data_IF_191227975505
#
_entry.id   IF_191227975505
#
_cell.length_a   1.000
_cell.length_b   1.000
_cell.length_c   1.000
_cell.angle_alpha   90.00
_cell.angle_beta   90.00
_cell.angle_gamma   90.00
#
_symmetry.space_group_name_H-M   'P 1'
#
loop_
_entity.id
_entity.type
_entity.pdbx_description
1 polymer ?
#
# COMPACT_ATOMS: atom_id res chain seq x y z
N UNK A 1 -4.94 13.17 0.60
CA UNK A 1 -5.94 11.90 0.74
C UNK A 1 -5.88 10.72 1.45
N UNK A 2 -6.70 10.32 2.44
CA UNK A 2 -6.27 9.08 2.98
C UNK A 2 -7.44 8.53 3.59
N UNK A 3 -7.53 6.88 2.94
CA UNK A 3 -8.46 6.09 3.55
C UNK A 3 -8.25 4.93 4.17
N UNK A 4 -8.97 4.46 5.01
CA UNK A 4 -9.18 3.51 6.04
C UNK A 4 -9.11 1.83 4.55
N UNK A 5 -8.05 0.85 4.62
CA UNK A 5 -8.07 -0.19 3.93
C UNK A 5 -8.38 -1.48 4.72
N UNK A 6 -7.93 -1.37 6.11
CA UNK A 6 -8.44 -2.90 6.74
C UNK A 6 -8.01 -2.09 8.22
N UNK A 7 -9.08 -3.38 8.95
CA UNK A 7 -8.79 -2.83 10.28
C UNK A 7 -8.99 -4.13 12.00
N UNK A 8 -8.09 -3.91 12.41
CA UNK A 8 -8.15 -5.61 13.58
C UNK A 8 -8.10 -4.59 14.91
N UNK A 9 -9.35 -4.86 15.65
CA UNK A 9 -9.26 -5.02 17.26
C UNK A 9 -8.40 -3.67 17.41
N UNK A 10 -8.95 -2.78 17.33
CA UNK A 10 -8.38 -1.19 17.42
C UNK A 10 -7.42 -0.64 16.49
N UNK A 11 -6.83 -1.77 15.96
CA UNK A 11 -5.42 -1.36 15.17
C UNK A 11 -6.26 -1.15 13.76
N UNK A 12 -5.47 0.20 12.62
CA UNK A 12 -5.91 0.61 11.35
C UNK A 12 -4.58 0.40 10.50
N UNK A 13 -5.29 0.14 9.32
CA UNK A 13 -4.70 0.49 8.37
C UNK A 13 -4.97 1.10 7.38
N UNK A 14 -4.50 2.60 7.01
CA UNK A 14 -4.77 3.58 5.99
C UNK A 14 -3.67 3.32 5.05
N UNK A 15 -3.98 4.24 3.89
CA UNK A 15 -3.44 4.79 2.78
C UNK A 15 -3.86 6.14 2.71
N UNK A 16 -2.41 6.76 1.77
CA UNK A 16 -2.65 7.95 1.67
C UNK A 16 -1.44 8.92 0.65
N UNK A 17 -1.73 9.96 0.69
CA UNK A 17 -0.74 10.86 0.00
C UNK A 17 0.19 11.09 1.33
N UNK A 18 1.50 11.67 0.63
CA UNK A 18 2.21 12.12 1.73
C UNK A 18 1.98 13.29 2.49
N UNK A 19 2.25 12.84 3.75
CA UNK A 19 1.79 14.13 4.59
C UNK A 19 2.44 15.16 5.00
N UNK A 20 3.11 15.62 4.14
CA UNK A 20 4.08 17.09 4.35
C UNK A 20 2.76 18.00 4.48
N UNK A 21 2.85 19.00 4.82
CA UNK A 21 2.15 20.59 4.89
C UNK A 21 3.36 21.40 4.21
N UNK A 22 2.94 22.48 3.39
CA UNK A 22 3.79 23.31 2.65
C UNK A 22 5.09 23.09 2.37
N UNK A 23 5.28 21.82 2.25
CA UNK A 23 7.01 21.16 1.76
C UNK A 23 7.41 21.38 2.70
N UNK A 24 7.65 21.87 3.77
CA UNK A 24 8.92 21.98 5.03
C UNK A 24 8.45 20.79 6.54
N UNK A 25 6.58 20.28 6.61
CA UNK A 25 6.53 20.17 7.66
C UNK A 25 5.90 18.59 7.52
N UNK A 26 6.19 17.74 8.71
CA UNK A 26 5.58 16.56 8.38
C UNK A 26 3.97 16.86 8.76
N UNK A 27 2.85 16.33 8.53
CA UNK A 27 1.73 16.84 8.95
C UNK A 27 0.90 15.59 9.99
N UNK A 28 1.69 15.68 11.00
CA UNK A 28 0.97 14.71 12.30
C UNK A 28 -0.72 15.20 12.70
N UNK A 29 -0.90 16.09 13.14
CA UNK A 29 -1.94 16.56 13.44
C UNK A 29 -3.07 16.64 12.44
N UNK A 30 -2.50 16.78 10.77
CA UNK A 30 -4.03 16.98 10.25
C UNK A 30 -3.96 15.86 9.81
N UNK A 31 -3.12 14.50 9.60
CA UNK A 31 -2.97 12.87 9.28
C UNK A 31 -3.97 12.68 10.48
N UNK A 32 -3.51 12.60 11.43
CA UNK A 32 -4.34 11.84 12.59
C UNK A 32 -5.60 12.68 12.96
N UNK A 33 -5.89 14.29 12.49
CA UNK A 33 -7.32 14.38 12.39
C UNK A 33 -8.41 14.19 11.49
N UNK A 34 -7.48 13.89 10.36
CA UNK A 34 -8.34 12.82 8.83
C UNK A 34 -8.88 11.57 9.47
N UNK A 35 -7.49 10.50 10.24
CA UNK A 35 -7.69 9.11 10.85
C UNK A 35 -9.02 9.07 11.08
N UNK A 36 -8.83 9.90 12.18
CA UNK A 36 -9.98 10.32 13.50
C UNK A 36 -11.65 10.56 12.66
N UNK A 37 -11.48 11.17 11.73
CA UNK A 37 -13.02 11.50 11.38
C UNK A 37 -13.14 10.37 10.22
N UNK A 38 -12.60 9.78 9.73
CA UNK A 38 -12.44 8.15 9.16
C UNK A 38 -13.38 7.37 10.17
N UNK A 39 -12.81 6.66 11.12
CA UNK A 39 -12.75 6.03 12.48
C UNK A 39 -14.30 6.43 12.45
N UNK A 40 -14.33 7.50 13.27
CA UNK A 40 -15.99 7.66 13.69
C UNK A 40 -17.14 8.00 13.07
N UNK A 41 -16.40 8.22 11.64
CA UNK A 41 -17.26 7.63 10.43
C UNK A 41 -18.22 6.78 10.33
N UNK A 42 -17.22 5.16 11.05
CA UNK A 42 -17.63 3.69 11.24
C UNK A 42 -18.12 3.67 12.23
N UNK A 43 -18.55 4.86 13.25
CA UNK A 43 -19.11 4.51 14.35
C UNK A 43 -18.22 3.51 15.63
N UNK A 44 -16.67 3.71 15.39
CA UNK A 44 -15.55 3.43 16.07
C UNK A 44 -14.82 4.39 17.05
N UNK A 45 -14.14 4.34 17.89
CA UNK A 45 -13.70 5.07 18.66
C UNK A 45 -12.41 5.26 18.07
N UNK A 46 -12.13 6.31 18.09
CA UNK A 46 -10.70 6.68 17.66
C UNK A 46 -9.75 6.82 19.24
N UNK A 47 -8.72 6.24 19.25
CA UNK A 47 -7.95 5.72 20.65
C UNK A 47 -7.57 6.97 21.07
N UNK A 48 -7.56 7.70 22.37
CA UNK A 48 -6.80 8.47 23.13
C UNK A 48 -4.87 8.34 22.69
N UNK A 49 -4.62 7.34 23.03
CA UNK A 49 -3.06 6.59 22.65
C UNK A 49 -3.24 5.96 21.66
N UNK A 50 -1.80 6.09 20.68
CA UNK A 50 -1.84 5.52 19.67
C UNK A 50 -0.08 5.07 18.62
N UNK A 51 0.52 4.24 18.30
CA UNK A 51 1.54 4.18 17.97
C UNK A 51 1.16 4.80 16.39
N UNK A 52 1.70 5.66 15.83
CA UNK A 52 1.95 6.10 14.11
C UNK A 52 3.02 5.12 13.80
N UNK A 53 2.31 4.53 12.67
CA UNK A 53 3.58 3.86 12.02
C UNK A 53 3.15 4.06 10.33
N UNK A 54 4.52 5.02 9.93
CA UNK A 54 4.73 5.25 8.81
C UNK A 54 5.12 4.70 7.52
N UNK A 55 5.06 4.54 6.56
CA UNK A 55 5.69 3.52 5.57
C UNK A 55 5.90 4.42 4.09
N UNK A 56 6.66 4.89 3.60
CA UNK A 56 7.07 5.70 2.61
C UNK A 56 7.53 5.33 1.37
N UNK A 57 7.02 5.29 0.28
CA UNK A 57 7.39 4.53 -0.90
C UNK A 57 7.94 5.22 -2.00
N UNK A 58 8.35 6.16 -1.61
CA UNK A 58 9.42 7.72 -2.36
C UNK A 58 10.37 6.77 -2.85
N UNK A 59 10.44 7.13 -4.08
CA UNK A 59 11.78 6.30 -4.78
C UNK A 59 12.97 6.57 -5.02
N UNK A 60 12.67 8.33 -3.90
CA UNK A 60 14.76 8.62 -3.20
C UNK A 60 15.70 9.08 -5.03
N UNK A 61 14.88 9.00 -6.01
CA UNK A 61 15.64 9.41 -7.41
C UNK A 61 15.49 11.07 -7.44
N UNK A 62 14.44 11.44 -7.32
CA UNK A 62 14.13 13.13 -7.00
C UNK A 62 14.71 13.88 -6.53
N UNK A 63 15.49 15.19 -6.43
CA UNK A 63 15.69 15.88 -5.07
C UNK A 63 14.17 16.59 -4.27
N UNK A 64 13.52 16.71 -4.97
CA UNK A 64 11.89 16.47 -3.97
C UNK A 64 11.71 15.74 -3.51
N UNK A 65 11.59 14.30 -3.70
CA UNK A 65 10.95 13.16 -2.98
C UNK A 65 12.23 12.65 -1.67
N UNK A 66 13.90 13.15 -2.10
CA UNK A 66 14.94 13.28 -0.98
C UNK A 66 14.45 14.18 -0.10
N UNK A 67 14.11 15.51 -0.35
CA UNK A 67 13.52 15.87 0.68
C UNK A 67 12.56 15.92 1.35
N UNK A 68 11.25 15.63 0.82
CA UNK A 68 9.98 14.73 1.35
C UNK A 68 10.27 13.77 2.49
N UNK A 69 11.62 12.89 1.65
CA UNK A 69 11.65 11.92 2.94
C UNK A 69 12.32 12.46 4.08
N UNK A 70 13.41 13.37 4.05
CA UNK A 70 13.64 13.71 4.88
C UNK A 70 13.31 14.89 5.99
N UNK A 71 11.81 15.13 5.32
CA UNK A 71 10.86 16.25 6.54
C UNK A 71 10.75 15.25 7.48
N UNK A 72 10.15 13.78 7.14
CA UNK A 72 9.54 12.43 7.75
C UNK A 72 10.54 11.81 8.56
N UNK A 73 11.65 11.84 8.36
CA UNK A 73 12.90 11.54 9.17
C UNK A 73 13.10 12.59 9.78
N UNK A 74 13.36 13.56 9.73
CA UNK A 74 13.54 14.52 10.68
C UNK A 74 12.35 14.53 11.86
N UNK A 75 11.28 14.41 11.47
CA UNK A 75 10.26 14.12 12.54
C UNK A 75 10.11 13.15 13.51
N UNK A 76 10.59 12.07 12.84
CA UNK A 76 10.35 11.15 13.79
C UNK A 76 11.49 10.99 14.54
N UNK A 77 12.97 11.39 13.98
CA UNK A 77 14.05 11.28 14.62
C UNK A 77 14.10 12.03 15.97
N UNK A 78 13.18 12.94 16.00
CA UNK A 78 13.16 13.66 17.18
C UNK A 78 11.79 13.65 18.28
N UNK A 79 11.26 12.06 17.95
CA UNK A 79 10.13 11.50 18.42
C UNK A 79 10.17 10.41 19.28
N UNK A 80 9.09 9.90 20.10
CA UNK A 80 9.56 8.69 20.67
C UNK A 80 9.39 7.57 19.71
N UNK A 81 9.04 7.75 19.08
CA UNK A 81 8.43 6.85 17.93
C UNK A 81 9.71 6.15 16.95
N UNK A 82 10.72 7.02 16.93
CA UNK A 82 11.58 6.83 15.46
C UNK A 82 11.82 5.27 14.96
N UNK A 83 11.46 4.11 15.60
CA UNK A 83 11.17 3.31 14.90
C UNK A 83 10.22 2.71 13.97
N UNK A 84 9.21 3.75 13.90
CA UNK A 84 7.75 3.49 13.51
C UNK A 84 8.10 3.86 12.00
N UNK A 85 9.09 4.59 11.39
CA UNK A 85 9.15 5.00 10.31
C UNK A 85 10.00 4.07 9.14
N UNK A 86 9.23 3.70 8.13
CA UNK A 86 9.66 2.54 7.45
C UNK A 86 10.12 3.32 5.94
N UNK A 87 11.21 3.02 4.98
CA UNK A 87 11.46 3.51 3.97
C UNK A 87 11.48 2.19 3.13
N UNK A 88 10.59 2.05 1.90
CA UNK A 88 10.27 1.28 1.53
C UNK A 88 9.48 1.39 -0.39
N UNK A 89 10.83 2.48 -0.99
CA UNK A 89 10.41 2.79 -2.43
C UNK A 89 10.35 1.32 -3.55
N UNK A 90 8.91 1.71 -3.96
CA UNK A 90 7.88 0.80 -4.79
C UNK A 90 8.32 1.19 -6.12
N UNK A 91 8.74 0.19 -7.16
CA UNK A 91 9.09 0.73 -8.62
C UNK A 91 8.24 -0.08 -9.61
N UNK A 92 7.47 -0.71 -9.19
CA UNK A 92 6.54 -1.84 -9.85
C UNK A 92 7.51 -2.50 -10.91
N UNK A 93 6.78 -3.05 -12.12
CA UNK A 93 7.30 -4.00 -12.78
C UNK A 93 6.84 -3.14 -14.69
N UNK A 94 7.89 -3.55 -15.40
CA UNK A 94 7.93 -2.99 -16.95
C UNK A 94 7.29 -4.12 -17.89
N UNK A 95 7.34 -5.28 -17.28
CA UNK A 95 6.67 -6.20 -17.83
C UNK A 95 5.44 -6.54 -17.76
N UNK A 96 4.59 -6.91 -18.87
CA UNK A 96 3.31 -7.51 -18.65
C UNK A 96 3.53 -8.61 -18.42
N UNK A 97 2.60 -9.49 -17.33
CA UNK A 97 2.11 -10.79 -17.31
C UNK A 97 1.90 -11.42 -18.49
N UNK A 98 0.50 -10.45 -19.21
CA UNK A 98 0.06 -11.15 -20.00
C UNK A 98 0.76 -11.16 -21.75
N UNK A 99 2.07 -10.60 -22.04
CA UNK A 99 2.55 -11.13 -22.89
C UNK A 99 3.31 -12.16 -22.74
N UNK A 100 3.34 -12.85 -22.12
CA UNK A 100 3.83 -14.03 -21.73
C UNK A 100 2.77 -15.64 -21.57
N UNK A 101 3.24 -16.70 -22.49
CA UNK A 101 2.92 -17.58 -22.74
C UNK A 101 2.34 -17.91 -20.73
N UNK A 102 1.24 -18.93 -20.68
CA UNK A 102 0.67 -19.37 -19.71
C UNK A 102 1.49 -20.28 -18.91
N UNK A 103 2.55 -21.12 -19.42
CA UNK A 103 3.53 -21.77 -18.99
C UNK A 103 4.78 -20.55 -18.85
N UNK A 104 5.11 -19.90 -19.03
CA UNK A 104 6.03 -18.54 -18.95
C UNK A 104 5.93 -18.20 -18.14
N UNK A 105 4.22 -17.44 -18.01
CA UNK A 105 4.10 -16.30 -16.88
C UNK A 105 3.76 -17.41 -15.52
N UNK A 106 3.48 -18.66 -15.65
CA UNK A 106 3.42 -19.78 -14.42
C UNK A 106 4.77 -19.76 -13.65
N UNK A 107 5.69 -20.04 -14.73
CA UNK A 107 7.20 -20.50 -14.31
C UNK A 107 7.76 -19.13 -13.13
N UNK A 108 7.39 -17.97 -14.35
CA UNK A 108 7.76 -16.37 -13.32
C UNK A 108 7.37 -15.90 -12.10
N UNK A 109 5.83 -16.31 -12.04
CA UNK A 109 5.10 -16.30 -10.84
C UNK A 109 5.65 -17.18 -9.78
N UNK A 110 5.89 -18.24 -10.08
CA UNK A 110 6.26 -19.67 -9.14
C UNK A 110 7.96 -19.59 -8.33
N UNK A 111 8.53 -17.77 -8.96
CA UNK A 111 9.77 -17.34 -8.78
C UNK A 111 10.04 -16.13 -8.35
N UNK A 112 8.62 -15.26 -7.92
CA UNK A 112 8.42 -14.29 -7.78
C UNK A 112 9.08 -13.25 -6.89
N UNK A 113 9.39 -14.11 -5.49
CA UNK A 113 10.47 -13.71 -4.52
C UNK A 113 11.83 -13.56 -4.78
N UNK A 114 12.36 -13.88 -6.23
CA UNK A 114 13.73 -14.14 -6.62
C UNK A 114 14.31 -12.62 -7.40
N UNK A 115 12.88 -11.95 -7.73
CA UNK A 115 13.38 -10.97 -8.71
C UNK A 115 12.52 -9.65 -8.04
N UNK A 116 11.13 -9.80 -7.23
CA UNK A 116 10.47 -8.80 -6.88
C UNK A 116 11.33 -7.80 -6.33
N UNK A 117 11.36 -6.70 -7.00
CA UNK A 117 12.15 -5.62 -6.91
C UNK A 117 11.71 -4.91 -5.76
N UNK A 118 10.69 -5.08 -5.22
CA UNK A 118 9.49 -4.15 -3.93
C UNK A 118 9.40 -4.89 -3.12
N UNK A 119 9.79 -5.96 -3.00
CA UNK A 119 9.62 -6.95 -1.95
C UNK A 119 8.34 -7.25 -1.11
N UNK A 120 7.09 -7.01 -2.11
CA UNK A 120 5.80 -7.00 -1.69
C UNK A 120 5.62 -7.70 -0.56
N UNK A 121 5.94 -9.33 -0.89
CA UNK A 121 5.99 -10.60 -0.11
C UNK A 121 5.93 -10.17 1.36
N UNK A 122 7.34 -10.17 1.59
CA UNK A 122 7.66 -9.52 3.33
C UNK A 122 6.80 -8.65 3.82
N UNK A 123 7.00 -7.47 2.63
CA UNK A 123 6.45 -5.93 3.24
C UNK A 123 4.99 -6.26 3.66
N UNK A 124 4.02 -7.35 3.01
CA UNK A 124 2.93 -6.62 3.13
C UNK A 124 2.35 -8.28 4.27
N UNK A 125 3.13 -9.24 4.82
CA UNK A 125 3.69 -9.76 5.65
C UNK A 125 3.78 -8.96 7.11
N UNK A 126 4.82 -8.59 6.72
CA UNK A 126 5.27 -7.51 7.65
C UNK A 126 3.91 -6.11 8.28
N UNK A 127 3.49 -5.65 7.48
CA UNK A 127 2.12 -4.77 7.38
C UNK A 127 0.81 -5.28 8.39
N UNK A 128 0.36 -6.62 7.90
CA UNK A 128 -0.58 -7.81 8.03
C UNK A 128 -0.50 -8.14 9.52
N UNK A 129 1.18 -8.81 9.77
CA UNK A 129 1.47 -9.25 11.11
C UNK A 129 1.49 -7.92 12.45
N UNK A 130 1.92 -6.84 11.73
CA UNK A 130 1.41 -5.12 12.69
C UNK A 130 0.33 -5.01 13.10
N UNK A 131 -0.64 -4.80 12.14
CA UNK A 131 -1.79 -5.02 12.24
C UNK A 131 -2.73 -5.98 13.13
N UNK A 132 -2.14 -7.02 12.89
CA UNK A 132 -3.18 -8.56 13.43
C UNK A 132 -2.35 -8.64 15.34
N UNK A 133 -1.17 -8.08 15.51
CA UNK A 133 -0.60 -7.93 16.74
C UNK A 133 -1.43 -7.04 17.56
N UNK A 134 -1.49 -7.99 18.81
CA UNK A 134 -2.22 -6.96 20.29
C UNK A 134 -1.23 -6.56 21.28
N UNK A 135 -1.22 -5.19 20.91
CA UNK A 135 -0.10 -4.86 21.73
C UNK A 135 -0.58 -3.49 22.83
N UNK A 136 -0.14 -3.44 23.54
CA UNK A 136 -0.33 -1.81 24.50
C UNK A 136 -0.96 -0.75 24.24
N UNK A 137 -0.69 -0.47 23.14
CA UNK A 137 -0.90 0.70 22.37
C UNK A 137 -1.84 0.45 21.33
N UNK A 138 -3.22 0.71 20.76
CA UNK A 138 -3.39 0.34 19.08
C UNK A 138 -2.01 1.28 18.09
N UNK A 139 -2.10 0.57 17.01
CA UNK A 139 -1.51 0.95 15.90
C UNK A 139 -2.35 1.70 14.66
N UNK A 140 -1.83 2.90 14.01
CA UNK A 140 -2.30 3.87 13.51
C UNK A 140 -0.83 3.50 11.91
N UNK A 141 -1.15 2.69 11.08
CA UNK A 141 -0.27 2.05 10.19
C UNK A 141 -0.83 2.77 8.87
N UNK A 142 0.19 4.01 8.11
CA UNK A 142 -0.29 4.63 7.12
C UNK A 142 0.88 4.03 6.42
N UNK A 143 0.63 3.83 4.87
CA UNK A 143 1.61 3.95 3.92
C UNK A 143 1.13 5.03 2.90
N UNK A 144 2.06 5.51 2.47
CA UNK A 144 1.86 6.94 1.33
C UNK A 144 2.70 6.71 0.19
N UNK A 145 2.69 7.73 -0.96
CA UNK A 145 3.56 8.10 -1.89
C UNK A 145 2.74 9.63 -1.75
N UNK A 146 3.90 10.07 -2.61
CA UNK A 146 3.54 11.52 -2.88
C UNK A 146 2.24 11.69 -3.15
N UNK A 147 1.75 11.63 -4.33
CA UNK A 147 -0.11 11.77 -4.29
C UNK A 147 -0.99 10.27 -4.08
N UNK A 148 -0.39 9.50 -3.22
CA UNK A 148 -1.41 8.51 -2.69
C UNK A 148 -2.15 7.26 -3.72
N UNK A 149 -1.33 7.42 -5.14
CA UNK A 149 -1.59 7.04 -5.81
C UNK A 149 -1.59 5.91 -6.31
N UNK A 150 -0.12 5.90 -7.14
CA UNK A 150 0.66 4.95 -8.25
C UNK A 150 1.30 3.41 -7.45
N UNK A 151 2.04 4.24 -6.57
CA UNK A 151 2.86 3.25 -5.52
C UNK A 151 2.05 2.76 -4.04
N UNK A 152 1.25 3.90 -4.12
CA UNK A 152 0.23 2.97 -2.53
C UNK A 152 -0.41 1.94 -3.34
N UNK A 153 -1.42 2.64 -4.89
CA UNK A 153 -2.11 1.37 -5.43
C UNK A 153 -1.66 0.04 -5.89
N UNK A 154 -0.32 0.12 -5.96
CA UNK A 154 0.23 -1.60 -6.39
C UNK A 154 0.35 -2.36 -4.99
N UNK A 155 0.75 -1.66 -3.70
CA UNK A 155 0.40 -2.13 -2.64
C UNK A 155 -0.64 -2.37 -1.99
N UNK A 156 -1.57 -1.31 -2.23
CA UNK A 156 -3.13 -1.82 -1.60
C UNK A 156 -3.63 -2.25 -2.25
N UNK A 157 -3.70 -2.72 -3.95
CA UNK A 157 -3.84 -3.88 -4.82
C UNK A 157 -3.34 -4.74 -4.11
N UNK A 158 -2.47 -5.33 -4.18
CA UNK A 158 -1.72 -6.53 -3.66
C UNK A 158 -2.01 -6.80 -2.32
N UNK A 159 -2.28 -5.90 -1.58
CA UNK A 159 -2.86 -6.37 0.12
C UNK A 159 -4.17 -6.77 0.01
N UNK A 160 -4.85 -6.03 -0.54
CA UNK A 160 -6.49 -6.58 -0.72
C UNK A 160 -6.73 -8.19 -1.73
N UNK A 161 -6.01 -8.22 -2.63
CA UNK A 161 -5.92 -9.42 -3.01
C UNK A 161 -5.12 -10.44 -2.11
N UNK A 162 -3.64 -10.76 -1.65
CA UNK A 162 -3.52 -11.79 -0.71
C UNK A 162 -4.25 -11.74 0.87
N UNK A 163 -5.15 -10.91 1.42
CA UNK A 163 -5.91 -10.89 2.62
C UNK A 163 -7.25 -10.70 2.39
N UNK A 164 -8.02 -10.44 1.40
CA UNK A 164 -9.40 -10.36 1.28
C UNK A 164 -9.78 -11.25 0.04
N UNK A 165 -8.89 -11.97 -1.07
CA UNK A 165 -9.18 -12.73 -1.80
C UNK A 165 -9.83 -12.23 -2.92
N UNK A 166 -9.51 -10.91 -3.06
CA UNK A 166 -10.05 -10.10 -4.06
C UNK A 166 -9.31 -10.35 -5.54
N UNK A 167 -10.17 -10.94 -6.80
CA UNK A 167 -9.15 -10.50 -8.30
C UNK A 167 -8.68 -9.69 -8.25
N UNK A 168 -7.61 -9.85 -9.35
CA UNK A 168 -6.81 -8.50 -9.40
C UNK A 168 -7.69 -7.20 -10.57
N UNK A 169 -8.66 -7.56 -11.20
CA UNK A 169 -9.74 -6.98 -11.72
C UNK A 169 -10.77 -5.61 -10.23
N UNK A 170 -11.05 -6.62 -9.80
CA UNK A 170 -11.51 -5.72 -8.33
C UNK A 170 -10.24 -4.79 -7.59
N UNK A 171 -9.11 -5.63 -7.29
CA UNK A 171 -8.24 -4.68 -6.55
C UNK A 171 -8.06 -3.62 -7.26
N UNK A 172 -7.52 -3.66 -8.86
CA UNK A 172 -7.35 -2.41 -9.52
C UNK A 172 -8.92 -1.51 -9.51
N UNK A 173 -10.09 -1.91 -9.88
CA UNK A 173 -11.14 -0.90 -9.60
C UNK A 173 -11.36 -0.29 -8.62
N UNK A 174 -11.05 -0.61 -7.52
CA UNK A 174 -10.86 -0.13 -5.99
C UNK A 174 -9.78 0.89 -5.49
N UNK A 175 -8.87 0.48 -6.42
CA UNK A 175 -7.69 1.55 -5.99
C UNK A 175 -8.17 2.78 -7.26
N UNK A 176 -8.24 2.69 -8.35
CA UNK A 176 -9.27 3.38 -9.08
C UNK A 176 -10.14 4.34 -8.92
N UNK A 177 -11.25 3.97 -8.04
CA UNK A 177 -12.60 4.80 -7.39
C UNK A 177 -11.67 5.55 -6.04
N UNK A 178 -10.58 5.15 -5.50
CA UNK A 178 -9.61 5.92 -4.48
C UNK A 178 -8.94 7.10 -5.43
N UNK A 179 -8.38 6.81 -6.48
CA UNK A 179 -7.23 7.30 -6.27
C UNK A 179 -8.30 8.84 -7.65
N UNK A 180 -9.52 8.26 -8.23
CA UNK A 180 -10.20 8.89 -9.29
C UNK A 180 -9.70 8.66 -11.06
N UNK A 181 -8.59 7.37 -11.24
CA UNK A 181 -8.19 7.63 -12.29
C UNK A 181 -7.40 6.11 -12.06
N UNK A 182 -6.51 5.33 -13.09
CA UNK A 182 -5.84 4.38 -13.28
C UNK A 182 -4.61 4.54 -12.88
N UNK A 183 -4.07 3.80 -11.69
CA UNK A 183 -2.14 3.98 -11.35
C UNK A 183 -1.77 3.86 -12.46
N UNK A 184 -0.43 3.91 -12.86
CA UNK A 184 0.61 4.06 -13.94
C UNK A 184 0.66 2.08 -14.13
N UNK A 185 1.15 2.25 -15.37
CA UNK A 185 1.15 0.72 -15.94
C UNK A 185 2.20 -0.01 -14.97
N UNK A 186 2.99 0.37 -14.97
CA UNK A 186 4.37 -0.55 -14.54
C UNK A 186 4.11 -0.78 -13.02
N UNK A 187 3.27 -0.04 -12.21
CA UNK A 187 2.60 -0.45 -10.83
C UNK A 187 1.52 -1.65 -11.23
N UNK A 188 0.28 -1.02 -12.44
CA UNK A 188 -0.27 -2.26 -12.83
C UNK A 188 0.28 -3.63 -12.53
N UNK A 189 1.13 -3.44 -13.77
CA UNK A 189 1.91 -4.45 -14.00
C UNK A 189 2.52 -5.67 -12.51
N UNK A 190 2.82 -4.77 -11.71
CA UNK A 190 3.54 -5.44 -11.02
C UNK A 190 2.50 -5.79 -9.67
N UNK A 191 1.05 -5.71 -9.50
CA UNK A 191 0.42 -5.87 -8.99
C UNK A 191 -0.28 -7.22 -9.84
N UNK A 192 -0.31 -6.95 -10.78
CA UNK A 192 -0.53 -8.19 -12.04
C UNK A 192 0.10 -9.65 -11.82
N UNK A 193 1.83 -8.95 -11.85
CA UNK A 193 2.81 -10.52 -11.53
C UNK A 193 2.33 -10.93 -10.21
N UNK A 194 1.85 -10.12 -8.77
CA UNK A 194 1.40 -10.55 -7.93
C UNK A 194 0.46 -11.43 -7.41
N UNK A 195 -0.43 -11.10 -8.67
CA UNK A 195 -2.08 -11.81 -8.44
C UNK A 195 -1.54 -13.21 -8.91
N UNK A 196 -0.17 -13.12 -9.93
CA UNK A 196 -0.22 -14.65 -10.73
C UNK A 196 0.92 -15.32 -9.56
N UNK A 197 1.52 -14.62 -8.27
CA UNK A 197 2.25 -15.47 -7.77
C UNK A 197 1.20 -15.80 -6.62
N UNK A 198 0.49 -15.31 -6.10
CA UNK A 198 -0.95 -15.83 -5.23
C UNK A 198 -1.72 -16.88 -5.99
N UNK A 199 -1.81 -16.89 -7.49
CA UNK A 199 -2.64 -18.21 -8.00
C UNK A 199 -2.14 -19.54 -8.18
N UNK A 200 -0.39 -18.84 -8.50
CA UNK A 200 0.58 -20.44 -9.01
C UNK A 200 1.21 -20.51 -7.95
N UNK A 201 1.87 -19.96 -7.06
CA UNK A 201 2.66 -20.20 -6.00
C UNK A 201 1.96 -20.89 -4.32
N UNK A 202 0.95 -19.77 -4.14
CA UNK A 202 0.00 -19.54 -2.88
C UNK A 202 -1.01 -20.62 -3.18
N UNK A 203 -1.06 -21.16 -4.49
CA UNK A 203 -1.98 -21.58 -4.59
C UNK A 203 -3.47 -21.30 -4.42
N UNK A 204 -4.10 -19.98 -4.19
CA UNK A 204 -5.29 -19.11 -4.26
C UNK A 204 -6.38 -19.12 -5.68
N UNK A 205 -7.23 -19.26 -5.25
CA UNK A 205 -8.57 -19.14 -6.05
C UNK A 205 -8.66 -17.90 -6.48
N UNK A 206 -7.88 -16.98 -7.08
CA UNK A 206 -8.12 -15.91 -7.66
C UNK A 206 -7.90 -15.84 -8.94
N UNK A 207 -9.37 -14.83 -9.66
CA UNK A 207 -8.42 -14.23 -11.13
C UNK A 207 -7.65 -13.78 -11.18
N UNK A 208 -6.90 -13.31 -12.27
CA UNK A 208 -5.37 -12.46 -12.86
C UNK A 208 -5.84 -11.94 -14.08
N UNK A 209 -7.03 -12.10 -14.76
CA UNK A 209 -7.67 -11.64 -15.78
C UNK A 209 -8.48 -10.26 -15.36
N UNK A 210 -8.14 -9.20 -16.38
CA UNK A 210 -8.86 -7.96 -15.75
C UNK A 210 -10.50 -8.40 -16.94
N UNK A 211 -11.06 -8.06 -15.99
CA UNK A 211 -12.81 -8.04 -16.81
C UNK A 211 -12.63 -7.02 -18.03
N UNK A 212 -13.74 -6.54 -18.61
CA UNK A 212 -13.70 -6.28 -19.74
C UNK A 212 -13.32 -4.47 -19.36
N UNK A 213 -12.32 -3.88 -19.84
CA UNK A 213 -11.86 -2.04 -19.72
C UNK A 213 -13.22 -1.30 -19.05
N UNK A 214 -14.74 -1.43 -19.96
CA UNK A 214 -15.95 -1.06 -19.05
C UNK A 214 -16.77 -1.75 -18.21
N UNK A 215 -16.02 -2.56 -17.68
CA UNK A 215 -16.18 -3.09 -15.76
C UNK A 215 -15.19 -2.42 -14.71
N UNK A 216 -14.56 -1.76 -15.62
CA UNK A 216 -13.20 -1.01 -14.40
C UNK A 216 -13.61 0.53 -14.56
N UNK A 217 -14.12 1.00 -15.09
CA UNK A 217 -15.07 2.60 -15.22
C UNK A 217 -16.41 2.67 -15.19
N UNK A 218 -17.16 1.45 -14.91
CA UNK A 218 -18.92 1.83 -14.30
C UNK A 218 -19.49 1.73 -13.28
#
# INVERSE_FOLDING_TARGET
>A
MVHLVDYYQGNYLFRGNEPVVNNDTFAYTELTETMKKIIEAQNSEFPTNFELIDMNFLNLFTEEQVLDTKIEEDWYSKHSQSQNFFKWPIFGSITDPDMYSEDKRKEKALTFDNWDTDRLTPRLKIVYDLLHKVDTLPKMIYFHCEHGIDRTGEFGASYVMLHFGWDYGKAIWWDTNIANRLIHIEYQQHAHWYCYYLKYKLGMDISCEIGSKADLLN
#
